data_IF_734596918542
#
_entry.id   IF_734596918542
#
_cell.length_a   1.000
_cell.length_b   1.000
_cell.length_c   1.000
_cell.angle_alpha   90.00
_cell.angle_beta   90.00
_cell.angle_gamma   90.00
#
_symmetry.space_group_name_H-M   'P 1'
#
loop_
_entity.id
_entity.type
_entity.pdbx_description
1 polymer ?
#
# COMPACT_ATOMS: atom_id res chain seq x y z
N UNK A 1 -3.97 21.74 9.36
CA UNK A 1 -4.95 21.33 8.32
C UNK A 1 -4.77 19.53 7.67
N UNK A 2 -5.55 18.45 8.85
CA UNK A 2 -5.17 17.43 8.10
C UNK A 2 -6.72 16.62 7.85
N UNK A 3 -6.18 17.04 6.51
CA UNK A 3 -7.32 16.24 5.14
C UNK A 3 -6.81 14.93 5.75
N UNK A 4 -8.24 14.38 5.97
CA UNK A 4 -8.62 13.07 6.04
C UNK A 4 -9.05 12.81 4.88
N UNK A 5 -8.38 11.65 3.78
CA UNK A 5 -8.35 11.44 2.63
C UNK A 5 -9.65 10.44 2.54
N UNK A 6 -10.80 10.55 1.78
CA UNK A 6 -11.63 9.56 1.31
C UNK A 6 -11.77 8.30 0.50
N UNK A 7 -10.57 7.57 1.26
CA UNK A 7 -10.10 6.32 0.48
C UNK A 7 -11.17 5.53 0.31
N UNK A 8 -11.31 4.68 -0.69
CA UNK A 8 -12.57 3.09 -0.67
C UNK A 8 -12.23 2.44 0.06
N UNK A 9 -11.90 2.74 1.40
CA UNK A 9 -11.25 2.05 2.50
C UNK A 9 -11.38 0.50 2.69
N UNK A 10 -12.67 0.05 2.14
CA UNK A 10 -13.21 -1.64 2.14
C UNK A 10 -12.33 -2.26 0.95
N UNK A 11 -12.35 -1.95 -0.33
CA UNK A 11 -11.47 -2.06 -1.57
C UNK A 11 -10.31 -2.16 -1.13
N UNK A 12 -9.42 -1.04 -0.82
CA UNK A 12 -8.28 -0.95 -0.72
C UNK A 12 -7.92 -2.07 0.19
N UNK A 13 -8.48 -2.08 1.90
CA UNK A 13 -8.02 -2.92 2.51
C UNK A 13 -7.96 -4.71 2.16
N UNK A 14 -9.18 -5.00 1.33
CA UNK A 14 -9.45 -6.16 0.50
C UNK A 14 -8.72 -6.41 -0.28
N UNK A 15 -8.08 -5.38 -1.13
CA UNK A 15 -6.54 -5.79 -1.74
C UNK A 15 -5.57 -5.91 -0.94
N UNK A 16 -5.01 -5.11 -0.28
CA UNK A 16 -3.77 -5.13 0.85
C UNK A 16 -4.12 -6.98 1.69
N UNK A 17 -5.22 -7.12 1.83
CA UNK A 17 -5.17 -8.04 3.03
C UNK A 17 -4.91 -9.74 1.61
N UNK A 18 -5.38 -9.68 0.55
CA UNK A 18 -5.39 -10.11 -0.45
C UNK A 18 -4.00 -10.50 -1.06
N UNK A 19 -3.18 -9.60 -0.78
CA UNK A 19 -1.80 -9.64 -1.28
C UNK A 19 -1.00 -10.15 -0.11
N UNK A 20 -1.16 -9.62 1.14
CA UNK A 20 -0.44 -9.92 2.30
C UNK A 20 -1.04 -11.76 2.17
N UNK A 21 -1.80 -12.17 2.38
CA UNK A 21 -2.51 -13.46 2.25
C UNK A 21 -1.53 -14.25 1.45
N UNK A 22 -1.58 -13.86 0.04
CA UNK A 22 -0.74 -14.83 -0.98
C UNK A 22 0.52 -14.62 -0.73
N UNK A 23 1.60 -13.62 -0.30
CA UNK A 23 2.36 -13.81 -0.22
C UNK A 23 3.32 -14.23 1.46
N UNK A 24 2.03 -14.78 2.29
CA UNK A 24 2.22 -15.62 3.42
C UNK A 24 2.80 -14.31 4.60
N UNK A 25 1.89 -13.16 4.55
CA UNK A 25 2.27 -12.26 5.30
C UNK A 25 0.96 -11.60 6.13
N UNK A 26 0.87 -11.16 7.65
CA UNK A 26 0.15 -10.87 7.88
C UNK A 26 0.27 -9.46 8.30
N UNK A 27 -1.48 -8.95 8.18
CA UNK A 27 -1.73 -7.49 8.75
C UNK A 27 -0.63 -7.20 10.43
N UNK A 28 -0.58 -8.41 11.51
CA UNK A 28 -0.26 -7.45 12.43
C UNK A 28 1.64 -7.35 11.83
N UNK A 29 2.05 -7.84 10.80
CA UNK A 29 3.54 -8.10 10.23
C UNK A 29 3.55 -6.58 9.33
N UNK A 30 2.79 -6.07 8.99
CA UNK A 30 2.43 -4.87 8.41
C UNK A 30 2.55 -3.67 9.34
N UNK A 31 1.79 -3.80 9.92
CA UNK A 31 1.79 -2.63 11.11
C UNK A 31 3.49 -2.39 11.75
N UNK A 32 3.63 -3.83 12.53
CA UNK A 32 4.98 -3.97 12.88
C UNK A 32 5.77 -2.90 11.88
N UNK A 33 6.10 -3.34 10.55
CA UNK A 33 6.82 -2.85 9.53
C UNK A 33 6.31 -1.10 9.61
N UNK A 34 4.90 -0.76 9.53
CA UNK A 34 4.84 0.37 9.31
C UNK A 34 5.12 1.34 11.04
N UNK A 35 5.28 0.76 11.71
CA UNK A 35 5.44 1.18 13.43
C UNK A 35 4.33 1.22 14.47
N UNK A 36 3.19 1.01 13.23
CA UNK A 36 1.87 1.50 13.95
C UNK A 36 1.60 -0.16 14.85
N UNK A 37 0.43 -0.02 15.93
CA UNK A 37 -0.10 -1.15 16.49
C UNK A 37 -1.03 -2.10 15.45
N UNK A 38 -0.95 -2.71 15.69
CA UNK A 38 -2.28 -3.74 14.76
C UNK A 38 -3.52 -2.86 14.87
N UNK A 39 -3.98 -2.89 15.86
CA UNK A 39 -4.86 -2.83 15.96
C UNK A 39 -5.55 -1.14 15.59
N UNK A 40 -4.23 -0.31 15.35
CA UNK A 40 -4.61 1.08 14.93
C UNK A 40 -4.68 1.15 13.46
N UNK A 41 -4.46 0.00 12.88
CA UNK A 41 -4.01 -0.50 11.28
C UNK A 41 -5.44 -0.82 10.99
N UNK A 42 -5.85 -1.90 11.79
CA UNK A 42 -7.20 -2.00 11.56
C UNK A 42 -8.24 -1.55 11.63
N UNK A 43 -7.92 -0.41 12.36
CA UNK A 43 -9.48 0.80 12.40
C UNK A 43 -9.44 1.44 11.66
N UNK A 44 -8.10 1.76 10.55
CA UNK A 44 -7.78 2.83 9.84
C UNK A 44 -7.85 1.90 8.37
N UNK A 45 -7.86 0.33 8.53
CA UNK A 45 -8.48 -0.05 7.22
C UNK A 45 -9.47 -0.50 7.10
N UNK A 46 -10.66 -0.57 8.00
CA UNK A 46 -11.98 -0.85 8.49
C UNK A 46 -12.19 0.64 8.41
N UNK A 47 -11.60 2.43 8.29
CA UNK A 47 -12.46 3.43 8.24
C UNK A 47 -12.97 3.63 9.80
N UNK A 48 -12.86 2.84 10.93
CA UNK A 48 -13.46 2.58 12.02
C UNK A 48 -12.99 4.19 12.53
N UNK A 49 -13.73 4.95 13.52
CA UNK A 49 -13.79 6.22 14.19
C UNK A 49 -12.65 7.01 13.97
N UNK A 50 -13.21 7.81 12.69
CA UNK A 50 -12.53 9.36 12.01
C UNK A 50 -11.04 9.20 11.64
N UNK A 51 -10.54 7.61 12.03
CA UNK A 51 -8.94 7.18 11.74
C UNK A 51 -8.32 7.23 10.08
N UNK A 52 -8.53 7.85 8.88
CA UNK A 52 -8.09 7.54 7.98
C UNK A 52 -6.52 7.84 8.09
N UNK A 53 -5.96 6.44 7.20
CA UNK A 53 -4.90 6.01 6.13
C UNK A 53 -4.17 7.35 5.69
N UNK A 54 -3.02 8.26 6.07
CA UNK A 54 -2.39 9.32 5.47
C UNK A 54 -2.08 8.99 4.34
N UNK A 55 -1.17 9.97 3.51
CA UNK A 55 -0.67 10.12 2.23
C UNK A 55 0.48 9.28 2.99
N UNK A 56 1.58 9.69 3.70
CA UNK A 56 2.68 8.63 4.34
C UNK A 56 2.63 7.33 4.71
N UNK A 57 1.23 6.88 5.59
CA UNK A 57 1.16 5.80 5.55
C UNK A 57 0.70 4.45 4.44
N UNK A 58 -0.08 5.21 3.16
CA UNK A 58 -0.34 4.49 1.87
C UNK A 58 1.04 4.45 1.18
N UNK A 59 1.98 5.36 1.31
CA UNK A 59 3.07 4.94 0.82
C UNK A 59 4.14 4.24 1.17
N UNK A 60 4.23 4.25 2.88
CA UNK A 60 4.77 2.91 3.63
C UNK A 60 4.14 1.53 3.39
N UNK A 61 2.48 1.60 3.17
CA UNK A 61 2.27 -0.11 3.08
C UNK A 61 2.60 -0.37 1.37
N UNK A 62 2.68 0.51 0.13
CA UNK A 62 2.94 -0.03 -1.06
C UNK A 62 4.54 -0.48 -1.05
N UNK A 63 5.30 0.27 -0.37
CA UNK A 63 6.97 0.35 -0.30
C UNK A 63 6.54 -0.93 0.66
N UNK A 64 6.37 -1.25 1.76
CA UNK A 64 6.86 -2.54 2.45
C UNK A 64 6.24 -3.51 1.38
N UNK A 65 4.87 -3.56 0.97
CA UNK A 65 4.46 -4.91 -0.34
C UNK A 65 5.35 -4.81 -1.02
N UNK A 66 6.25 -3.99 -1.63
CA UNK A 66 6.98 -4.21 -2.71
C UNK A 66 8.48 -4.61 -2.12
N UNK A 67 8.84 -4.17 -0.50
CA UNK A 67 10.08 -4.53 -0.32
C UNK A 67 10.00 -6.13 -0.04
N UNK A 68 8.77 -6.63 0.39
CA UNK A 68 8.52 -7.95 0.29
C UNK A 68 8.36 -9.21 -0.46
N UNK A 69 8.17 -8.00 -1.74
CA UNK A 69 8.42 -9.22 -3.08
C UNK A 69 6.37 -9.76 -3.42
N UNK A 70 5.61 -9.00 -2.19
CA UNK A 70 4.25 -9.39 -2.52
C UNK A 70 3.94 -8.87 -3.79
N UNK A 71 4.04 -7.62 -4.05
CA UNK A 71 4.02 -7.08 -5.27
C UNK A 71 5.00 -7.16 -5.68
N UNK A 72 4.75 -7.15 -7.06
CA UNK A 72 5.95 -7.44 -8.40
C UNK A 72 6.21 -6.60 -9.38
N UNK A 73 4.54 -5.90 -9.76
CA UNK A 73 4.80 -5.05 -10.71
C UNK A 73 4.35 -3.93 -10.36
N UNK A 74 4.58 -2.86 -11.10
CA UNK A 74 4.24 -1.65 -10.96
C UNK A 74 2.88 -1.25 -11.45
N UNK A 75 2.15 -1.73 -11.56
CA UNK A 75 0.24 -1.67 -11.87
C UNK A 75 -0.37 -2.17 -10.85
N UNK A 76 0.60 -3.21 -10.25
CA UNK A 76 -0.27 -3.52 -8.44
C UNK A 76 -0.32 -2.49 -7.64
N UNK A 77 1.24 -1.80 -7.58
CA UNK A 77 1.43 -0.67 -7.27
C UNK A 77 0.36 0.92 -7.79
N UNK A 78 0.08 0.56 -8.57
CA UNK A 78 -0.66 1.76 -9.07
C UNK A 78 -1.97 1.21 -8.64
N UNK A 79 -2.60 0.58 -8.69
CA UNK A 79 -3.80 -0.52 -9.05
C UNK A 79 -4.63 0.12 -7.26
N UNK A 80 -3.78 -0.40 -6.27
CA UNK A 80 -3.28 -0.01 -4.59
C UNK A 80 -3.28 1.57 -4.66
N UNK A 81 -3.15 2.57 -5.49
CA UNK A 81 -2.81 3.63 -5.50
C UNK A 81 -4.52 4.15 -6.00
N UNK A 82 -5.11 3.51 -6.85
CA UNK A 82 -6.40 3.92 -7.32
C UNK A 82 -7.50 3.56 -6.39
N UNK A 83 -7.80 2.32 -5.69
CA UNK A 83 -8.18 2.30 -4.37
C UNK A 83 -8.45 2.85 -3.24
N UNK A 84 -7.30 3.72 -3.16
CA UNK A 84 -6.76 4.49 -2.11
C UNK A 84 -7.78 5.82 -2.63
N UNK A 85 -8.02 6.26 -3.70
CA UNK A 85 -8.34 7.48 -4.15
C UNK A 85 -7.16 8.41 -4.41
N UNK A 86 -5.88 7.75 -5.01
CA UNK A 86 -4.04 8.68 -4.74
C UNK A 86 -4.04 8.68 -6.44
N UNK A 87 -3.55 9.61 -6.95
CA UNK A 87 -2.36 9.31 -8.18
C UNK A 87 -1.02 8.57 -7.64
N UNK A 88 -0.31 8.24 -8.94
CA UNK A 88 1.07 7.92 -8.85
C UNK A 88 2.22 9.14 -8.09
N UNK A 89 1.47 10.35 -8.55
CA UNK A 89 1.97 11.52 -8.10
C UNK A 89 2.46 11.38 -6.67
N UNK A 90 2.00 11.01 -5.64
CA UNK A 90 1.93 10.77 -4.55
C UNK A 90 3.72 9.88 -4.18
N UNK A 91 4.57 9.36 -4.98
CA UNK A 91 5.53 9.08 -5.33
C UNK A 91 6.15 10.20 -5.62
N UNK A 92 7.07 10.58 -5.57
CA UNK A 92 8.15 11.26 -6.81
C UNK A 92 8.87 10.14 -7.59
N UNK A 93 9.33 10.95 -8.73
CA UNK A 93 10.28 10.05 -9.85
C UNK A 93 11.70 9.31 -9.26
N UNK A 94 12.32 9.93 -8.03
CA UNK A 94 13.15 9.39 -7.22
C UNK A 94 12.87 8.53 -6.57
N UNK A 95 11.78 8.39 -6.10
CA UNK A 95 11.12 7.14 -5.00
C UNK A 95 10.71 6.25 -6.01
N UNK A 96 10.14 6.33 -7.32
CA UNK A 96 9.89 5.28 -8.19
C UNK A 96 11.37 4.66 -8.83
N UNK A 97 12.28 5.58 -8.70
CA UNK A 97 13.51 5.03 -8.93
C UNK A 97 14.52 4.22 -8.32
N UNK A 98 14.23 4.34 -6.90
CA UNK A 98 14.93 3.68 -5.87
C UNK A 98 14.15 2.82 -5.17
N UNK A 99 14.72 1.64 -4.72
CA UNK A 99 14.52 0.18 -3.89
C UNK A 99 13.17 0.30 -2.74
N UNK A 100 12.33 0.17 -2.45
CA UNK A 100 11.63 -1.62 -3.22
C UNK A 100 11.16 -0.95 -4.49
N UNK A 101 11.09 0.66 -4.94
CA UNK A 101 10.03 0.60 -5.91
C UNK A 101 10.09 0.47 -7.36
N UNK A 102 11.65 0.33 -7.30
CA UNK A 102 12.51 0.20 -8.53
C UNK A 102 12.23 -1.10 -9.08
N UNK A 103 12.20 -2.15 -8.49
CA UNK A 103 12.21 -3.47 -8.57
C UNK A 103 11.25 -3.96 -8.91
N UNK A 104 9.82 -2.91 -9.00
CA UNK A 104 8.87 -3.52 -9.81
C UNK A 104 8.85 -3.23 -11.44
N UNK A 105 8.34 -4.54 -11.70
CA UNK A 105 8.36 -4.79 -12.97
C UNK A 105 7.37 -3.72 -13.73
N UNK A 106 7.76 -2.63 -15.04
CA UNK A 106 6.64 -1.95 -15.53
C UNK A 106 6.60 -2.97 -16.46
N UNK A 107 4.94 -3.08 -16.72
CA UNK A 107 4.41 -4.08 -17.66
C UNK A 107 4.77 -4.50 -18.86
N UNK A 108 6.06 -4.51 -18.95
CA UNK A 108 6.60 -5.18 -20.34
C UNK A 108 7.78 -6.22 -20.37
N UNK A 109 7.57 -6.43 -19.41
CA UNK A 109 8.35 -7.63 -18.98
C UNK A 109 8.02 -8.67 -18.15
N UNK A 110 6.57 -9.21 -18.82
CA UNK A 110 5.87 -10.58 -18.85
C UNK A 110 6.16 -11.35 -19.96
N UNK A 111 6.84 -11.99 -20.07
CA UNK A 111 6.88 -13.24 -21.05
C UNK A 111 5.85 -14.35 -20.69
N UNK A 112 5.18 -14.13 -21.53
CA UNK A 112 3.91 -14.91 -21.44
C UNK A 112 4.60 -16.58 -22.47
#
# INVERSE_FOLDING_TARGET
MRSGIRTNVGAFSDRVQEHLRTGGYSQKELADDLGLHPKVLSRKLHGSGNSHLTHLEIQHIITTLAHWHVITTREEALDLLELAQLGPTIFSDDKWQSPPLSTLTTGRDHPN
#
